data_IF_431341893578
#
_entry.id   IF_431341893578
#
_cell.length_a   1.000
_cell.length_b   1.000
_cell.length_c   1.000
_cell.angle_alpha   90.00
_cell.angle_beta   90.00
_cell.angle_gamma   90.00
#
_symmetry.space_group_name_H-M   'P 1'
#
loop_
_entity.id
_entity.type
_entity.pdbx_description
1 polymer ?
#
# COMPACT_ATOMS: atom_id res chain seq x y z
N UNK A 1 -1.09 13.02 27.37
CA UNK A 1 0.09 12.44 26.40
C UNK A 1 -0.13 11.29 26.64
N UNK A 2 0.16 10.83 25.03
CA UNK A 2 0.09 9.48 24.87
C UNK A 2 1.53 8.81 25.26
N UNK A 3 1.29 8.29 26.91
CA UNK A 3 2.17 7.88 26.91
C UNK A 3 2.73 6.36 27.01
N UNK A 4 2.16 5.86 25.83
CA UNK A 4 2.65 4.55 25.73
C UNK A 4 3.37 4.77 24.41
N UNK A 5 3.51 5.80 23.23
CA UNK A 5 3.85 5.70 22.45
C UNK A 5 3.56 4.25 21.09
N UNK A 6 2.41 4.74 21.06
CA UNK A 6 1.98 2.95 20.15
C UNK A 6 0.85 3.64 19.33
N UNK A 7 1.33 3.35 18.27
CA UNK A 7 0.57 3.74 17.17
C UNK A 7 -1.32 2.85 17.36
N UNK A 8 -2.12 3.60 16.96
CA UNK A 8 -3.64 3.01 16.58
C UNK A 8 -4.35 3.79 15.82
N UNK A 9 -5.02 2.81 15.24
CA UNK A 9 -6.09 2.98 14.17
C UNK A 9 -7.36 3.53 14.57
N UNK A 10 -7.54 4.94 13.70
CA UNK A 10 -8.94 5.52 13.96
C UNK A 10 -10.08 5.32 12.75
N UNK A 11 -10.81 6.03 13.09
CA UNK A 11 -11.93 6.14 11.62
C UNK A 11 -12.22 4.97 11.20
N UNK A 12 -12.79 3.83 11.85
CA UNK A 12 -13.58 2.82 10.94
C UNK A 12 -15.24 3.21 10.30
N UNK A 13 -15.25 4.16 9.68
CA UNK A 13 -16.28 4.40 9.27
C UNK A 13 -16.55 3.72 7.77
N UNK A 14 -15.38 3.56 7.19
CA UNK A 14 -15.14 2.63 5.75
C UNK A 14 -15.06 1.35 6.23
N UNK A 15 -14.59 0.71 7.38
CA UNK A 15 -14.48 -0.84 7.69
C UNK A 15 -15.00 -1.58 7.24
N UNK A 16 -15.34 -2.83 7.02
CA UNK A 16 -15.96 -4.23 6.18
C UNK A 16 -15.58 -5.26 7.23
N UNK A 17 -16.83 -5.80 8.11
CA UNK A 17 -16.76 -7.32 8.41
C UNK A 17 -17.52 -8.26 7.35
N UNK A 18 -15.82 -8.70 6.88
CA UNK A 18 -15.61 -9.57 5.92
C UNK A 18 -16.91 -10.54 6.32
N UNK A 19 -16.70 -11.53 7.19
CA UNK A 19 -17.53 -12.50 7.72
C UNK A 19 -18.79 -12.15 7.83
N UNK A 20 -19.73 -11.30 8.53
CA UNK A 20 -20.89 -10.86 8.34
C UNK A 20 -21.49 -10.19 7.10
N UNK A 21 -20.28 -9.57 6.50
CA UNK A 21 -20.91 -8.50 5.13
C UNK A 21 -21.11 -7.38 5.70
N UNK A 22 -21.21 -6.38 6.83
CA UNK A 22 -21.27 -5.65 7.62
C UNK A 22 -20.68 -4.56 6.87
N UNK A 23 -20.99 -3.31 6.29
CA UNK A 23 -21.12 -2.13 5.66
C UNK A 23 -19.98 -2.49 4.45
N UNK A 24 -20.62 -3.81 3.73
CA UNK A 24 -19.61 -3.95 2.92
C UNK A 24 -20.91 -3.59 1.51
N UNK A 25 -20.30 -2.88 0.56
CA UNK A 25 -21.36 -2.76 -0.63
C UNK A 25 -20.36 -2.74 -1.75
N UNK A 26 -20.87 -4.15 -2.43
CA UNK A 26 -19.68 -3.77 -3.76
C UNK A 26 -19.90 -2.93 -4.97
N UNK A 27 -21.00 -2.04 -4.56
CA UNK A 27 -21.29 -0.76 -5.88
C UNK A 27 -20.95 0.38 -4.80
N UNK A 28 -20.46 0.44 -3.83
CA UNK A 28 -20.37 1.51 -3.02
C UNK A 28 -18.97 1.42 -2.18
N UNK A 29 -17.06 1.64 -2.85
CA UNK A 29 -16.40 1.69 -1.83
C UNK A 29 -16.07 2.88 -1.77
N UNK A 30 -16.00 3.48 -0.46
CA UNK A 30 -15.52 4.20 -0.05
C UNK A 30 -13.90 4.10 0.27
N UNK A 31 -12.90 5.29 0.02
CA UNK A 31 -12.01 4.79 -0.02
C UNK A 31 -10.70 6.11 -0.62
N UNK A 32 -9.66 6.63 0.65
CA UNK A 32 -9.08 7.60 -0.14
C UNK A 32 -8.41 7.50 -1.51
N UNK A 33 -8.29 7.90 -2.57
CA UNK A 33 -8.15 8.02 -3.66
C UNK A 33 -6.75 7.76 -3.89
N UNK A 34 -5.65 8.55 -3.04
CA UNK A 34 -4.33 8.79 -3.43
C UNK A 34 -3.50 7.44 -2.37
N UNK A 35 -3.86 6.74 -1.47
CA UNK A 35 -3.92 5.53 -0.75
C UNK A 35 -4.73 4.20 -1.31
N UNK A 36 -5.61 4.26 -2.06
CA UNK A 36 -5.84 3.39 -2.96
C UNK A 36 -5.52 2.22 -3.57
N UNK A 37 -5.87 1.08 -4.06
CA UNK A 37 -4.67 0.45 -4.52
C UNK A 37 -5.38 0.00 -5.83
N UNK A 38 -4.86 -0.53 -7.04
CA UNK A 38 -5.41 -0.36 -8.45
C UNK A 38 -6.72 -0.70 -8.67
N UNK A 39 -7.05 -1.76 -8.12
CA UNK A 39 -8.31 -2.70 -8.01
C UNK A 39 -9.33 -1.34 -7.70
N UNK A 40 -9.27 -0.89 -6.75
CA UNK A 40 -9.86 0.03 -6.37
C UNK A 40 -10.14 1.27 -7.55
N UNK A 41 -9.76 1.22 -8.15
CA UNK A 41 -10.03 2.47 -9.90
C UNK A 41 -10.62 1.62 -10.81
N UNK A 42 -10.61 0.10 -10.99
CA UNK A 42 -11.31 -0.43 -11.87
C UNK A 42 -12.32 -0.34 -11.45
N UNK A 43 -13.26 -0.76 -10.49
CA UNK A 43 -14.69 -0.41 -10.35
C UNK A 43 -15.28 0.62 -11.13
N UNK A 44 -14.52 1.99 -11.14
CA UNK A 44 -14.85 2.93 -11.74
C UNK A 44 -14.95 2.93 -13.60
N UNK A 45 -13.90 1.75 -13.59
CA UNK A 45 -13.71 1.46 -15.32
C UNK A 45 -14.63 0.83 -15.87
N UNK A 46 -14.96 -0.34 -15.09
CA UNK A 46 -16.13 -1.48 -15.58
C UNK A 46 -17.28 -1.15 -15.18
N UNK A 47 -18.04 0.04 -15.21
CA UNK A 47 -19.83 0.93 -15.07
C UNK A 47 -20.28 -0.03 -13.83
N UNK A 48 -19.31 -0.44 -13.01
CA UNK A 48 -19.90 -1.09 -12.12
C UNK A 48 -21.02 -2.52 -12.02
N UNK A 49 -20.00 -3.07 -13.02
CA UNK A 49 -20.06 -4.55 -13.03
C UNK A 49 -19.33 -5.78 -12.35
N UNK A 50 -18.04 -5.53 -12.40
CA UNK A 50 -17.12 -6.87 -12.21
C UNK A 50 -16.18 -6.16 -10.56
N UNK A 51 -15.94 -5.18 -10.91
CA UNK A 51 -14.05 -4.46 -10.09
C UNK A 51 -14.21 -4.44 -8.97
N UNK A 52 -15.03 -4.78 -8.20
CA UNK A 52 -15.08 -4.24 -6.35
C UNK A 52 -14.03 -5.08 -5.75
N UNK A 53 -13.85 -4.20 -4.54
CA UNK A 53 -13.32 -5.32 -3.37
C UNK A 53 -13.58 -6.64 -3.04
N UNK A 54 -13.34 -7.39 -3.34
CA UNK A 54 -13.48 -8.98 -3.32
C UNK A 54 -13.48 -9.30 -1.71
N UNK A 55 -14.68 -9.65 -1.39
CA UNK A 55 -14.01 -10.24 0.11
C UNK A 55 -13.69 -11.02 0.15
N UNK A 56 -12.98 -12.20 -0.72
CA UNK A 56 -11.72 -13.07 -0.61
C UNK A 56 -10.47 -12.33 -0.59
N UNK A 57 -9.91 -11.11 -0.68
CA UNK A 57 -9.32 -10.89 -0.53
C UNK A 57 -9.04 -9.64 0.42
N UNK A 58 -9.93 -9.65 1.33
CA UNK A 58 -10.15 -8.56 2.35
C UNK A 58 -9.24 -8.54 3.39
N UNK A 59 -7.92 -8.71 3.27
CA UNK A 59 -7.05 -7.77 3.66
C UNK A 59 -5.80 -6.65 3.06
N UNK A 60 -5.51 -7.81 1.58
CA UNK A 60 -5.07 -7.19 0.70
C UNK A 60 -4.89 -5.87 0.09
N UNK A 61 -5.86 -5.63 0.01
CA UNK A 61 -6.37 -3.90 0.11
C UNK A 61 -5.80 -3.14 1.31
N UNK A 62 -5.37 -3.46 2.27
CA UNK A 62 -4.84 -2.30 3.60
C UNK A 62 -3.39 -2.84 3.45
N UNK A 63 -2.96 -4.14 3.38
CA UNK A 63 -1.54 -4.30 2.85
C UNK A 63 -1.04 -3.10 1.60
N UNK A 64 -1.73 -3.25 0.86
CA UNK A 64 -1.28 -2.31 -0.22
C UNK A 64 -1.15 -0.73 0.07
N UNK A 65 -2.18 -0.25 0.89
CA UNK A 65 -2.21 1.06 1.55
C UNK A 65 -1.30 1.48 2.62
N UNK A 66 -0.63 0.33 3.56
CA UNK A 66 0.11 0.10 4.76
C UNK A 66 1.68 -0.19 3.34
N UNK A 67 1.86 -0.41 2.60
CA UNK A 67 3.01 -0.09 1.74
C UNK A 67 3.91 1.08 1.13
N UNK A 68 2.34 1.99 0.73
CA UNK A 68 2.47 2.98 0.39
C UNK A 68 2.90 3.53 1.76
N UNK A 69 2.38 3.98 2.88
CA UNK A 69 2.38 4.27 4.29
C UNK A 69 4.04 3.85 4.45
N UNK A 70 4.61 2.66 4.69
CA UNK A 70 6.01 2.81 4.29
C UNK A 70 6.79 3.50 3.15
N UNK A 71 6.45 3.21 2.09
CA UNK A 71 6.89 4.28 1.40
C UNK A 71 7.22 5.80 1.78
N UNK A 72 6.00 6.35 1.97
CA UNK A 72 6.00 7.92 2.91
C UNK A 72 6.98 8.26 4.11
N UNK A 73 7.24 6.88 5.04
CA UNK A 73 8.20 6.90 6.38
C UNK A 73 9.35 6.78 5.98
N UNK A 74 9.77 6.11 4.82
CA UNK A 74 11.78 5.86 4.36
C UNK A 74 11.69 7.15 3.42
N UNK A 75 10.99 7.85 2.74
CA UNK A 75 11.13 8.65 2.00
C UNK A 75 10.54 10.13 2.11
N UNK A 76 10.65 11.19 2.35
CA UNK A 76 10.09 12.10 2.80
C UNK A 76 9.33 12.78 1.75
N UNK A 77 10.67 12.57 0.87
CA UNK A 77 9.90 13.06 -0.96
C UNK A 77 7.94 12.94 -0.99
N UNK A 78 8.06 12.11 -0.96
CA UNK A 78 7.14 11.10 -1.03
C UNK A 78 5.93 11.39 -0.20
N UNK A 79 5.58 12.43 0.62
CA UNK A 79 4.76 12.96 2.04
C UNK A 79 3.51 13.35 1.19
N UNK A 80 3.83 14.19 0.12
CA UNK A 80 2.88 15.22 -0.26
C UNK A 80 1.56 14.12 -1.33
N UNK A 81 0.78 14.73 -1.76
CA UNK A 81 -0.29 14.30 -2.27
C UNK A 81 0.15 13.78 -3.43
N UNK A 82 1.04 15.14 -4.26
CA UNK A 82 1.18 14.86 -5.70
C UNK A 82 2.35 13.95 -6.06
N UNK A 83 3.56 14.39 -4.71
CA UNK A 83 4.41 12.83 -5.04
C UNK A 83 3.75 11.37 -4.97
N UNK A 84 3.00 10.96 -3.98
CA UNK A 84 2.45 9.90 -3.82
C UNK A 84 1.72 9.31 -5.02
N UNK A 85 1.17 10.62 -5.84
CA UNK A 85 0.05 10.30 -6.90
C UNK A 85 0.85 9.61 -8.05
N UNK A 86 2.55 10.91 -8.49
CA UNK A 86 3.52 10.37 -9.42
C UNK A 86 4.32 8.99 -8.97
N UNK A 87 4.71 9.07 -7.91
CA UNK A 87 4.87 7.64 -7.21
C UNK A 87 4.45 6.23 -7.72
N UNK A 88 3.50 6.52 -7.69
CA UNK A 88 1.92 5.82 -7.99
C UNK A 88 1.98 5.40 -9.58
N UNK A 89 2.03 6.66 -10.28
CA UNK A 89 2.09 6.09 -11.92
C UNK A 89 3.17 5.81 -12.05
N UNK A 90 4.03 5.99 -11.58
CA UNK A 90 5.98 5.00 -11.90
C UNK A 90 5.68 4.08 -11.68
N UNK A 91 5.10 3.61 -10.38
CA UNK A 91 5.23 1.61 -10.31
C UNK A 91 4.22 1.43 -11.42
N UNK A 92 3.05 1.85 -11.90
CA UNK A 92 2.21 1.30 -12.80
C UNK A 92 3.14 1.43 -14.06
N UNK A 93 3.92 2.45 -14.63
CA UNK A 93 4.54 2.53 -15.68
C UNK A 93 5.46 1.66 -15.79
N UNK A 94 5.86 0.14 -14.45
CA UNK A 94 6.81 -0.35 -14.73
C UNK A 94 6.28 -1.82 -14.08
N UNK A 95 4.96 -1.77 -14.30
CA UNK A 95 4.22 -3.06 -14.29
C UNK A 95 4.18 -3.70 -12.69
N UNK A 96 4.29 -2.90 -11.97
CA UNK A 96 4.05 -2.63 -10.63
C UNK A 96 5.62 -3.22 -10.24
N UNK A 97 6.72 -2.92 -10.70
CA UNK A 97 8.03 -3.40 -10.52
C UNK A 97 8.70 -1.90 -9.67
N UNK A 98 8.75 -3.38 -8.64
CA UNK A 98 9.54 -1.96 -7.45
C UNK A 98 11.34 -1.61 -7.57
N UNK A 99 11.79 -2.44 -7.97
CA UNK A 99 12.87 -2.95 -8.18
C UNK A 99 13.33 -2.26 -9.49
N UNK A 100 12.58 -1.73 -10.67
CA UNK A 100 13.02 -0.65 -11.73
C UNK A 100 12.80 0.52 -11.28
N UNK A 101 11.79 0.86 -10.10
CA UNK A 101 11.18 2.09 -10.04
C UNK A 101 12.65 2.61 -8.64
N UNK A 102 13.59 1.40 -7.99
CA UNK A 102 14.27 2.14 -7.26
C UNK A 102 15.60 2.24 -7.60
N UNK A 103 15.75 1.77 -9.15
CA UNK A 103 17.07 1.63 -9.94
C UNK A 103 16.88 3.40 -10.32
N UNK A 104 15.77 3.56 -10.68
CA UNK A 104 15.59 5.36 -11.36
C UNK A 104 15.45 6.10 -9.87
N UNK A 105 15.02 5.92 -8.54
CA UNK A 105 15.22 6.46 -7.64
C UNK A 105 16.68 6.74 -7.01
N UNK A 106 17.67 5.82 -7.47
CA UNK A 106 18.86 5.85 -7.09
C UNK A 106 19.78 7.20 -7.91
N UNK A 107 20.37 7.80 -6.89
CA UNK A 107 20.97 8.84 -7.15
C UNK A 107 19.91 10.02 -7.83
N UNK A 108 18.65 10.21 -7.17
CA UNK A 108 17.97 11.06 -6.80
C UNK A 108 18.16 11.70 -5.40
N UNK A 109 18.34 13.21 -5.40
CA UNK A 109 18.67 13.92 -4.17
C UNK A 109 17.21 13.80 -2.89
N UNK A 110 17.37 13.61 -1.72
CA UNK A 110 16.46 13.41 -0.47
C UNK A 110 15.66 11.73 -0.73
N UNK A 111 16.66 10.72 -1.20
CA UNK A 111 16.14 9.42 -1.50
C UNK A 111 17.33 8.36 -0.77
N UNK A 112 18.17 8.83 -0.89
CA UNK A 112 19.10 7.90 -0.12
C UNK A 112 19.41 7.12 1.41
N UNK A 113 18.76 8.23 1.96
CA UNK A 113 18.54 7.12 3.54
C UNK A 113 17.41 6.70 3.26
N UNK A 114 16.47 7.20 2.61
CA UNK A 114 15.37 5.59 2.51
C UNK A 114 15.98 4.48 1.57
N UNK A 115 16.52 4.72 1.14
CA UNK A 115 17.42 3.48 -0.04
C UNK A 115 17.99 2.49 0.95
N UNK A 116 19.24 3.41 1.70
CA UNK A 116 19.80 2.89 2.79
C UNK A 116 19.44 2.09 3.73
N UNK A 117 17.89 2.58 4.28
CA UNK A 117 16.88 1.49 5.74
C UNK A 117 16.39 0.29 5.10
N UNK A 118 15.77 0.83 4.00
CA UNK A 118 15.54 -0.49 3.09
C UNK A 118 16.08 -1.38 2.40
N UNK A 119 17.62 -1.12 2.01
CA UNK A 119 18.37 -1.87 2.00
C UNK A 119 19.52 -2.61 2.84
N UNK A 120 19.38 -2.14 4.16
CA UNK A 120 20.43 -2.32 5.50
C UNK A 120 19.23 -3.40 6.30
N UNK A 121 17.85 -3.50 5.86
CA UNK A 121 16.59 -4.20 6.75
C UNK A 121 15.85 -5.23 6.20
N UNK A 122 16.36 -4.97 4.59
CA UNK A 122 15.37 -6.33 3.61
C UNK A 122 14.11 -5.83 3.36
N UNK A 123 13.80 -3.87 3.69
CA UNK A 123 12.52 -3.80 3.40
C UNK A 123 12.08 -3.51 1.71
N UNK A 124 12.98 -3.51 0.94
CA UNK A 124 12.28 -3.92 -0.25
C UNK A 124 11.80 -5.40 -0.93
N UNK A 125 11.89 -6.49 -0.07
CA UNK A 125 11.55 -7.44 -0.39
C UNK A 125 10.50 -7.46 0.10
N UNK A 126 10.18 -6.42 1.68
CA UNK A 126 8.43 -6.15 2.18
C UNK A 126 7.50 -5.54 1.42
N UNK A 127 7.93 -4.79 0.55
CA UNK A 127 7.63 -3.61 -0.28
C UNK A 127 7.04 -3.82 -1.52
N UNK A 128 8.22 -5.12 -1.83
CA UNK A 128 7.42 -5.97 -3.55
C UNK A 128 6.62 -7.24 -3.29
N UNK A 129 6.26 -7.14 -1.84
CA UNK A 129 5.31 -8.09 -1.15
C UNK A 129 3.86 -7.10 -1.42
N UNK A 130 4.06 -5.83 -0.60
CA UNK A 130 2.98 -5.41 -0.58
C UNK A 130 2.41 -4.69 -1.77
N UNK A 131 3.29 -4.15 -2.63
CA UNK A 131 2.70 -3.02 -3.49
C UNK A 131 2.46 -3.89 -4.98
N UNK A 132 1.96 -5.30 -5.25
CA UNK A 132 1.59 -6.12 -6.47
C UNK A 132 0.48 -5.38 -6.46
N UNK A 133 0.21 -4.93 -7.97
CA UNK A 133 -1.14 -5.24 -8.62
C UNK A 133 -2.19 -6.11 -8.31
N UNK A 134 -1.58 -7.46 -8.62
CA UNK A 134 -2.84 -8.44 -8.46
C UNK A 134 -2.58 -8.14 -7.01
N UNK A 135 -4.15 -8.71 -6.22
CA UNK A 135 -4.45 -8.74 -4.90
C UNK A 135 -3.77 -10.40 -4.38
N UNK A 136 -4.15 -11.19 -5.24
CA UNK A 136 -3.79 -12.50 -4.83
C UNK A 136 -1.88 -12.71 -4.79
N UNK A 137 -1.36 -11.94 -5.75
CA UNK A 137 0.22 -12.06 -5.52
C UNK A 137 0.58 -11.16 -4.26
N UNK A 138 -0.03 -10.08 -3.66
CA UNK A 138 0.23 -9.69 -2.74
C UNK A 138 0.77 -10.47 -0.82
N UNK A 139 1.43 -10.30 -0.63
CA UNK A 139 1.75 -10.81 0.86
C UNK A 139 -0.21 -10.50 1.73
N UNK A 140 0.28 -11.51 2.68
CA UNK A 140 -0.71 -11.28 3.66
C UNK A 140 0.05 -9.69 4.88
N UNK A 141 -1.19 -9.48 5.54
CA UNK A 141 -0.72 -8.91 6.77
C UNK A 141 0.21 -9.11 7.85
N UNK A 142 0.35 -10.73 8.24
CA UNK A 142 0.68 -11.10 8.82
C UNK A 142 1.93 -11.94 8.31
N UNK A 143 2.08 -12.13 7.33
CA UNK A 143 3.58 -12.30 6.19
C UNK A 143 4.62 -11.23 6.56
N UNK A 144 3.97 -10.32 6.23
CA UNK A 144 4.42 -8.95 5.96
C UNK A 144 4.91 -8.50 7.57
N UNK A 145 4.36 -8.83 8.96
CA UNK A 145 4.53 -8.60 10.08
C UNK A 145 5.55 -9.45 10.28
N UNK A 146 5.62 -10.77 9.67
CA UNK A 146 6.94 -11.77 10.12
C UNK A 146 7.84 -11.06 9.49
N UNK A 147 7.76 -10.14 8.29
CA UNK A 147 9.44 -9.67 7.79
C UNK A 147 10.44 -9.73 8.51
N UNK A 148 11.83 -9.53 7.53
CA UNK A 148 13.19 -9.28 8.88
C UNK A 148 12.89 -7.56 8.76
N UNK A 149 12.32 -6.88 7.95
CA UNK A 149 12.14 -5.37 8.18
C UNK A 149 11.33 -5.08 9.19
N UNK A 150 10.03 -5.55 9.70
CA UNK A 150 9.30 -5.34 10.74
C UNK A 150 9.73 -6.10 12.07
N UNK A 151 10.60 -7.10 11.87
CA UNK A 151 11.55 -7.69 13.40
C UNK A 151 12.80 -7.00 13.52
N UNK A 152 13.64 -6.26 12.51
CA UNK A 152 14.96 -5.14 13.10
C UNK A 152 15.14 -4.83 14.09
#
# INVERSE_FOLDING_TARGET
AERQRRFKLIDFGAAVDTVSRTNYNAKLQVFDPDFGPPEADLWKSSGGQEGGFVIGTAGKFDVFCAGLLVMQMCFPALRSASAIKNFKKALYAEDYDLSAWREKATGFRGYEDGIEILDTYGGWKLLEGCLREEPGERISASAAAASGFCRA
#
